data_IF_353856343410
#
_entry.id   IF_353856343410
#
_cell.length_a   1.000
_cell.length_b   1.000
_cell.length_c   1.000
_cell.angle_alpha   90.00
_cell.angle_beta   90.00
_cell.angle_gamma   90.00
#
_symmetry.space_group_name_H-M   'P 1'
#
loop_
_entity.id
_entity.type
_entity.pdbx_description
1 polymer ?
#
# COMPACT_ATOMS: atom_id res chain seq x y z
N UNK A 1 5.33 -25.98 21.31
CA UNK A 1 4.47 -25.43 20.87
C UNK A 1 4.97 -24.65 19.58
N UNK A 2 3.61 -23.80 19.31
CA UNK A 2 3.80 -22.95 17.74
C UNK A 2 4.42 -22.42 17.45
N UNK A 3 5.16 -22.12 16.07
CA UNK A 3 6.32 -21.58 16.08
C UNK A 3 6.17 -20.38 14.66
N UNK A 4 6.35 -18.90 14.93
CA UNK A 4 6.11 -18.21 13.79
C UNK A 4 7.64 -17.42 13.32
N UNK A 5 7.78 -17.64 12.80
CA UNK A 5 9.32 -16.77 11.66
C UNK A 5 8.64 -15.41 11.18
N UNK A 6 10.19 -14.28 11.34
CA UNK A 6 9.23 -13.00 10.60
C UNK A 6 10.57 -12.79 9.87
N UNK A 7 10.27 -12.13 8.83
CA UNK A 7 11.38 -11.86 7.98
C UNK A 7 11.46 -10.41 7.74
N UNK A 8 10.36 -9.89 8.47
CA UNK A 8 9.94 -8.24 7.92
C UNK A 8 11.23 -7.28 8.83
N UNK A 9 11.15 -6.02 8.54
CA UNK A 9 12.28 -5.40 9.30
C UNK A 9 13.54 -4.96 8.55
N UNK A 10 13.90 -3.57 9.18
CA UNK A 10 15.63 -3.73 9.31
C UNK A 10 16.17 -3.98 10.93
N UNK A 11 17.62 -4.00 10.12
CA UNK A 11 18.22 -3.75 11.47
C UNK A 11 18.29 -2.26 12.18
N UNK A 12 17.65 -1.70 12.81
CA UNK A 12 17.39 -0.14 13.50
C UNK A 12 17.03 -0.31 14.97
N UNK A 13 16.97 0.40 15.84
CA UNK A 13 16.04 0.61 17.44
C UNK A 13 14.89 0.28 16.85
N UNK A 14 14.27 1.09 16.10
CA UNK A 14 12.89 0.84 16.41
C UNK A 14 12.46 -0.90 15.91
N UNK A 15 13.22 -1.31 14.96
CA UNK A 15 12.45 -2.83 14.44
C UNK A 15 12.83 -3.64 15.87
N UNK A 16 14.28 -3.30 16.07
CA UNK A 16 14.40 -4.37 17.59
C UNK A 16 13.32 -4.25 18.68
N UNK A 17 12.86 -3.03 18.82
CA UNK A 17 11.89 -2.59 19.59
C UNK A 17 10.70 -3.46 19.55
N UNK A 18 10.03 -3.32 18.38
CA UNK A 18 9.03 -3.80 17.59
C UNK A 18 8.92 -5.36 17.41
N UNK A 19 10.04 -6.11 17.27
CA UNK A 19 9.94 -7.55 17.51
C UNK A 19 9.64 -7.74 18.75
N UNK A 20 11.12 -7.29 19.57
CA UNK A 20 10.39 -7.61 21.00
C UNK A 20 9.33 -7.80 21.76
N UNK A 21 8.52 -6.87 21.36
CA UNK A 21 6.97 -6.11 21.90
C UNK A 21 5.99 -7.47 20.76
N UNK A 22 6.34 -7.80 19.89
CA UNK A 22 6.19 -8.82 18.90
C UNK A 22 5.78 -10.12 19.51
N UNK A 23 6.97 -10.53 20.04
CA UNK A 23 7.70 -12.02 20.87
C UNK A 23 7.15 -11.76 22.12
N UNK A 24 6.74 -10.89 23.19
CA UNK A 24 6.17 -10.63 24.46
C UNK A 24 4.69 -11.29 23.83
N UNK A 25 4.25 -10.35 22.93
CA UNK A 25 3.02 -10.88 22.62
C UNK A 25 2.24 -11.64 21.68
N UNK A 26 3.20 -12.56 20.95
CA UNK A 26 3.03 -13.98 20.56
C UNK A 26 3.15 -14.56 21.96
N UNK A 27 4.16 -14.87 22.97
CA UNK A 27 4.20 -15.46 23.80
C UNK A 27 2.89 -15.51 24.78
N UNK A 28 2.09 -14.30 25.14
CA UNK A 28 1.10 -14.19 25.56
C UNK A 28 0.01 -14.81 25.36
N UNK A 29 0.12 -15.36 23.57
CA UNK A 29 -1.02 -16.19 22.92
C UNK A 29 -0.74 -18.07 22.59
N UNK A 30 0.81 -17.92 23.39
CA UNK A 30 1.24 -19.24 23.80
C UNK A 30 1.87 -19.40 21.98
N UNK A 31 2.52 -18.55 21.69
CA UNK A 31 3.04 -18.77 20.06
C UNK A 31 4.36 -18.37 20.60
N UNK A 32 5.53 -18.87 20.13
CA UNK A 32 6.80 -19.11 20.11
C UNK A 32 7.07 -18.14 18.84
N UNK A 33 7.67 -16.68 18.54
CA UNK A 33 7.88 -15.86 18.17
C UNK A 33 9.25 -15.53 17.50
N UNK A 34 9.66 -16.01 16.31
CA UNK A 34 11.62 -15.49 16.03
C UNK A 34 11.41 -14.60 15.23
N UNK A 35 12.62 -13.32 15.27
CA UNK A 35 12.85 -12.32 14.42
C UNK A 35 13.96 -13.01 13.69
N UNK A 36 14.04 -13.05 12.05
CA UNK A 36 15.12 -13.65 11.34
C UNK A 36 15.27 -12.65 10.26
N UNK A 37 15.58 -11.86 10.72
CA UNK A 37 16.39 -10.72 9.60
C UNK A 37 16.93 -11.12 8.89
N UNK A 38 16.79 -10.48 7.35
CA UNK A 38 17.05 -10.90 5.90
C UNK A 38 17.55 -9.58 5.39
N UNK A 39 18.60 -9.37 5.47
CA UNK A 39 19.68 -8.50 5.10
C UNK A 39 21.31 -8.65 4.69
N UNK A 40 21.47 -9.01 3.61
CA UNK A 40 20.53 -9.14 2.32
C UNK A 40 19.86 -10.28 2.19
N UNK A 41 18.47 -9.98 1.59
CA UNK A 41 17.88 -11.12 0.80
C UNK A 41 18.29 -12.61 1.12
N UNK A 42 18.28 -13.82 1.60
CA UNK A 42 18.72 -14.74 1.40
C UNK A 42 17.58 -15.91 1.13
N UNK A 43 17.34 -16.54 -0.12
CA UNK A 43 15.93 -17.76 -0.10
C UNK A 43 16.37 -18.74 0.66
N UNK A 44 17.58 -19.42 0.74
CA UNK A 44 18.25 -20.10 1.20
C UNK A 44 18.04 -20.54 2.91
N UNK A 45 17.74 -18.98 3.47
CA UNK A 45 17.71 -18.73 4.53
C UNK A 45 16.46 -18.91 4.98
N UNK A 46 15.44 -18.04 4.30
CA UNK A 46 13.97 -18.04 4.52
C UNK A 46 13.20 -19.71 4.19
N UNK A 47 13.82 -20.48 3.72
CA UNK A 47 13.49 -21.69 3.57
C UNK A 47 14.10 -22.37 5.02
N UNK A 48 15.63 -22.26 4.93
CA UNK A 48 15.66 -23.27 6.39
C UNK A 48 15.05 -22.51 7.84
N UNK A 49 14.85 -21.17 7.65
CA UNK A 49 14.02 -21.06 8.93
C UNK A 49 12.63 -20.99 8.81
N UNK A 50 11.89 -21.35 7.83
CA UNK A 50 9.95 -21.70 7.53
C UNK A 50 10.14 -23.16 7.36
N UNK A 51 11.32 -24.19 7.08
CA UNK A 51 11.68 -25.37 7.51
C UNK A 51 11.87 -25.56 9.17
N UNK A 52 11.56 -24.44 10.10
CA UNK A 52 12.14 -24.92 11.60
C UNK A 52 10.40 -24.40 12.21
N UNK A 53 9.74 -23.64 11.76
CA UNK A 53 8.57 -22.73 11.98
C UNK A 53 7.46 -23.25 11.37
N UNK A 54 6.04 -22.94 12.15
CA UNK A 54 4.85 -23.71 11.85
C UNK A 54 3.95 -22.41 10.93
N UNK A 55 4.48 -20.99 10.80
CA UNK A 55 4.00 -20.21 10.15
C UNK A 55 5.37 -19.14 9.89
N UNK A 56 5.23 -17.99 8.64
CA UNK A 56 6.30 -17.40 8.28
C UNK A 56 5.54 -16.02 8.06
N UNK A 57 5.81 -14.76 9.07
CA UNK A 57 5.47 -13.14 8.32
C UNK A 57 6.62 -12.96 7.62
N UNK A 58 5.40 -12.78 6.07
CA UNK A 58 6.70 -12.70 4.92
C UNK A 58 6.83 -10.97 4.49
N UNK A 59 7.63 -10.68 4.10
CA UNK A 59 7.50 -9.14 3.26
C UNK A 59 7.13 -9.27 1.65
N UNK A 60 8.60 -8.48 1.01
CA UNK A 60 7.74 -7.81 -0.31
C UNK A 60 8.34 -8.95 -1.44
N UNK A 61 9.68 -9.40 -1.15
CA UNK A 61 10.21 -10.59 -1.79
C UNK A 61 9.11 -11.41 -3.05
N UNK A 62 9.75 -12.14 -4.29
CA UNK A 62 8.90 -13.32 -4.26
C UNK A 62 9.39 -14.76 -3.74
N UNK A 63 7.73 -15.54 -3.60
CA UNK A 63 7.35 -16.00 -3.08
C UNK A 63 6.79 -17.20 -4.18
N UNK A 64 7.43 -18.21 -4.94
CA UNK A 64 6.93 -19.30 -5.73
C UNK A 64 6.82 -20.75 -5.32
N UNK A 65 6.75 -21.56 -6.24
CA UNK A 65 7.08 -23.03 -5.76
C UNK A 65 8.17 -23.34 -5.07
N UNK A 66 9.17 -22.52 -5.80
CA UNK A 66 10.37 -23.12 -5.58
C UNK A 66 10.74 -22.76 -3.68
N UNK A 67 9.99 -22.19 -3.21
CA UNK A 67 10.07 -22.08 -1.73
C UNK A 67 9.37 -22.62 -0.99
N UNK A 68 7.83 -22.88 -1.76
CA UNK A 68 6.71 -23.81 -1.22
C UNK A 68 7.04 -25.15 -1.13
N UNK A 69 7.30 -25.95 -1.96
CA UNK A 69 7.66 -26.95 -2.10
C UNK A 69 8.74 -27.70 -1.05
N UNK A 70 9.71 -26.63 -0.94
CA UNK A 70 10.54 -27.08 0.08
C UNK A 70 10.17 -26.78 1.52
N UNK A 71 9.20 -26.40 1.94
CA UNK A 71 8.43 -26.12 3.66
C UNK A 71 7.03 -26.31 3.22
N UNK A 72 6.51 -26.99 2.18
CA UNK A 72 5.33 -27.58 2.68
C UNK A 72 4.92 -28.21 4.06
N UNK A 73 5.73 -29.06 4.99
CA UNK A 73 5.86 -29.94 5.42
C UNK A 73 6.03 -29.25 6.48
N UNK A 74 6.67 -28.16 6.99
CA UNK A 74 7.06 -27.84 7.96
C UNK A 74 5.82 -26.29 8.02
N UNK A 75 6.23 -25.05 7.30
CA UNK A 75 5.32 -24.32 7.21
C UNK A 75 3.64 -24.11 6.62
N UNK A 76 2.98 -24.06 7.68
CA UNK A 76 1.24 -24.06 6.58
C UNK A 76 0.55 -22.56 6.62
N UNK A 77 1.73 -21.62 7.20
CA UNK A 77 0.75 -20.27 7.00
C UNK A 77 1.11 -19.68 6.67
N UNK A 78 1.48 -18.59 5.60
CA UNK A 78 2.57 -17.11 5.73
C UNK A 78 1.72 -16.19 5.40
N UNK A 79 1.99 -15.26 6.37
CA UNK A 79 1.11 -14.29 6.30
C UNK A 79 2.08 -12.63 5.59
N UNK A 80 1.30 -12.15 4.84
CA UNK A 80 1.81 -10.94 4.24
C UNK A 80 2.15 -10.19 5.29
N UNK A 81 2.97 -9.31 4.97
CA UNK A 81 3.18 -8.38 6.01
C UNK A 81 2.73 -6.70 5.35
N UNK A 82 1.23 -6.27 5.32
CA UNK A 82 0.47 -5.90 4.86
C UNK A 82 -0.32 -5.85 3.93
N UNK A 83 -0.91 -5.28 2.85
CA UNK A 83 -2.18 -5.66 1.72
C UNK A 83 -1.53 -6.23 0.53
N UNK A 84 -0.83 -6.07 0.12
CA UNK A 84 -0.12 -6.38 -1.42
C UNK A 84 0.66 -7.67 -1.40
N UNK A 85 -0.18 -8.58 -2.59
CA UNK A 85 0.30 -9.92 -2.30
C UNK A 85 0.58 -10.47 -3.92
N UNK A 86 0.83 -9.68 -5.05
CA UNK A 86 1.58 -9.27 -6.40
C UNK A 86 2.25 -10.42 -6.36
N UNK A 87 3.30 -10.72 -5.58
CA UNK A 87 4.84 -10.89 -5.63
C UNK A 87 4.84 -12.59 -4.80
N UNK A 88 2.97 -12.81 -4.76
CA UNK A 88 3.13 -14.75 -4.00
C UNK A 88 2.14 -15.23 -5.09
N UNK A 89 2.70 -16.47 -5.66
CA UNK A 89 2.15 -17.03 -6.23
C UNK A 89 1.33 -17.98 -5.31
N UNK A 90 -0.21 -17.63 -5.67
CA UNK A 90 -1.46 -18.43 -4.71
C UNK A 90 -1.23 -19.44 -4.91
N UNK A 91 -1.28 -19.85 -6.18
CA UNK A 91 -1.99 -21.20 -6.96
C UNK A 91 -0.61 -22.54 -6.72
N UNK A 92 0.74 -22.39 -6.79
CA UNK A 92 1.88 -22.56 -6.44
C UNK A 92 1.40 -23.17 -4.81
N UNK A 93 0.89 -22.22 -3.74
CA UNK A 93 1.13 -22.16 -2.19
C UNK A 93 -0.31 -23.29 -1.99
N UNK A 94 -1.13 -23.07 -2.89
CA UNK A 94 -2.54 -24.10 -2.76
C UNK A 94 -2.15 -25.25 -3.25
N UNK A 95 -1.47 -25.57 -4.15
CA UNK A 95 -0.84 -26.93 -4.63
C UNK A 95 -0.18 -27.32 -3.91
N UNK A 96 0.64 -27.01 -2.69
CA UNK A 96 1.42 -26.90 -2.23
C UNK A 96 0.40 -27.08 -0.39
N UNK A 97 -0.34 -27.02 -0.42
CA UNK A 97 -0.86 -27.28 0.89
C UNK A 97 -0.65 -26.29 2.24
N UNK A 98 -0.49 -24.68 2.02
CA UNK A 98 0.12 -23.73 2.55
C UNK A 98 -0.78 -22.95 2.40
N UNK A 99 -1.98 -22.20 3.25
CA UNK A 99 -1.96 -20.95 3.49
C UNK A 99 -1.40 -19.50 3.46
N UNK A 100 -1.87 -18.84 2.48
CA UNK A 100 -1.34 -17.06 2.00
C UNK A 100 -2.73 -16.63 2.93
N UNK A 101 -2.30 -15.80 3.91
CA UNK A 101 -3.23 -14.87 4.47
C UNK A 101 -1.97 -13.07 4.22
N UNK A 102 -2.99 -12.59 4.74
CA UNK A 102 -2.71 -10.41 4.68
C UNK A 102 -3.29 -9.60 5.49
N UNK A 103 -2.70 -8.94 5.89
CA UNK A 103 -3.38 -8.28 7.28
C UNK A 103 -3.86 -6.84 6.99
N UNK A 104 -5.02 -7.12 6.13
CA UNK A 104 -6.29 -6.11 5.34
C UNK A 104 -6.36 -5.10 6.42
N UNK A 105 -6.59 -3.69 6.45
CA UNK A 105 -7.08 -2.84 7.48
C UNK A 105 -5.90 -2.42 8.60
N UNK A 106 -4.69 -3.35 8.83
CA UNK A 106 -3.94 -2.90 9.52
C UNK A 106 -3.40 -1.15 9.49
N UNK A 107 -2.78 -1.09 7.97
CA UNK A 107 -2.42 0.10 7.36
C UNK A 107 -3.10 1.16 6.90
N UNK A 108 -4.66 1.27 7.26
CA UNK A 108 -5.58 2.21 6.32
C UNK A 108 -5.47 3.44 7.06
N UNK A 109 -5.25 3.59 8.49
CA UNK A 109 -5.07 5.33 8.19
C UNK A 109 -3.71 5.74 8.11
N UNK A 110 -2.38 5.09 8.38
CA UNK A 110 -1.58 5.82 8.16
C UNK A 110 -1.31 5.93 6.16
N UNK A 111 -1.80 4.96 5.33
CA UNK A 111 -2.25 5.24 3.92
C UNK A 111 -2.90 6.50 3.62
N UNK A 112 -4.02 6.60 4.40
CA UNK A 112 -4.98 7.69 4.12
C UNK A 112 -4.53 9.07 4.51
N UNK A 113 -3.57 9.27 5.63
CA UNK A 113 -2.72 9.99 5.94
C UNK A 113 -1.79 10.88 4.93
N UNK A 114 -0.98 9.80 4.90
CA UNK A 114 0.20 9.76 3.72
C UNK A 114 -0.71 10.40 2.33
N UNK A 115 -1.95 9.66 1.55
CA UNK A 115 -2.59 10.44 0.19
C UNK A 115 -2.57 11.56 0.69
N UNK A 116 -3.62 12.39 2.24
CA UNK A 116 -3.47 13.33 1.89
C UNK A 116 -2.75 14.00 2.06
N UNK A 117 -1.19 13.94 2.72
CA UNK A 117 -0.17 14.71 2.75
C UNK A 117 0.38 14.92 1.61
N UNK A 118 0.49 13.76 0.47
CA UNK A 118 1.02 13.62 -0.84
C UNK A 118 -0.34 14.92 -1.30
N UNK A 119 -1.55 15.02 -1.39
CA UNK A 119 -2.39 15.75 -1.86
C UNK A 119 -2.37 17.28 -1.46
N UNK A 120 -2.07 17.44 0.02
CA UNK A 120 -1.69 19.31 0.52
C UNK A 120 -0.37 19.42 -0.07
N UNK A 121 0.60 18.49 -0.26
CA UNK A 121 2.00 18.71 -0.43
C UNK A 121 2.00 18.86 -2.04
N UNK A 122 1.44 18.61 -2.67
CA UNK A 122 1.05 18.70 -3.88
C UNK A 122 0.29 20.35 -4.50
N UNK A 123 -0.87 20.70 -4.27
CA UNK A 123 -1.61 21.40 -3.88
C UNK A 123 -0.81 22.50 -3.67
N UNK A 124 -0.31 22.85 -2.34
CA UNK A 124 0.48 23.97 -1.81
C UNK A 124 1.58 23.93 -2.09
N UNK A 125 2.27 22.83 -3.16
CA UNK A 125 3.97 22.88 -4.01
C UNK A 125 5.12 22.82 -2.68
N UNK A 126 4.97 21.94 -1.54
CA UNK A 126 5.69 22.45 -0.64
C UNK A 126 7.17 21.73 -0.86
N UNK A 127 7.24 20.85 -1.84
CA UNK A 127 8.38 20.06 -2.39
C UNK A 127 9.62 21.19 -2.95
N UNK A 128 8.98 21.44 -3.96
CA UNK A 128 9.21 22.62 -4.76
C UNK A 128 9.45 23.99 -3.76
N UNK A 129 8.87 24.30 -3.26
CA UNK A 129 9.42 25.53 -1.98
C UNK A 129 10.62 25.03 -0.90
N UNK A 130 10.69 23.78 -0.75
CA UNK A 130 11.60 23.60 -0.35
C UNK A 130 12.87 23.51 -0.42
N UNK A 131 12.76 22.78 -1.77
CA UNK A 131 14.34 22.66 -2.66
C UNK A 131 14.89 23.88 -2.89
N UNK A 132 14.09 25.37 -3.54
CA UNK A 132 14.36 26.07 -3.62
C UNK A 132 14.83 26.96 -2.32
N UNK A 133 13.74 27.05 -1.15
CA UNK A 133 14.49 27.44 -0.16
C UNK A 133 15.63 26.98 0.59
N UNK A 134 15.74 25.22 0.41
CA UNK A 134 17.41 24.89 0.54
C UNK A 134 18.81 25.36 -0.08
N UNK A 135 18.24 26.08 -1.47
CA UNK A 135 19.22 26.32 -2.36
C UNK A 135 19.33 27.82 -2.33
N UNK A 136 18.65 28.23 -1.53
CA UNK A 136 18.75 29.99 -1.34
C UNK A 136 17.97 30.91 -2.26
N UNK A 137 17.15 30.11 -2.95
CA UNK A 137 16.51 30.94 -3.80
C UNK A 137 14.53 31.14 -2.80
N UNK A 138 14.77 32.65 -2.70
CA UNK A 138 13.58 33.27 -2.56
C UNK A 138 12.28 33.75 -3.18
N UNK A 139 11.62 32.71 -3.74
CA UNK A 139 10.13 32.75 -4.44
C UNK A 139 9.25 32.12 -3.77
N UNK A 140 8.03 32.87 -4.19
CA UNK A 140 6.71 32.42 -3.44
C UNK A 140 5.69 32.27 -4.10
N UNK A 141 5.70 30.77 -4.93
CA UNK A 141 5.25 29.86 -5.73
C UNK A 141 3.60 29.80 -5.28
N UNK A 142 2.65 30.14 -5.86
CA UNK A 142 1.23 29.92 -5.64
C UNK A 142 0.67 29.04 -5.66
N UNK A 143 0.08 28.55 -4.61
CA UNK A 143 -0.49 27.22 -4.51
C UNK A 143 -1.99 26.94 -4.28
N UNK A 144 -3.09 25.87 -4.26
CA UNK A 144 -4.31 25.97 -4.41
C UNK A 144 -4.59 25.32 -2.69
N UNK A 145 -6.22 25.98 -2.14
CA UNK A 145 -6.59 25.08 -1.09
C UNK A 145 -7.34 23.97 -1.25
N UNK A 146 -7.48 23.01 -0.67
CA UNK A 146 -8.66 21.88 -0.56
C UNK A 146 -9.79 22.09 -0.38
N UNK A 147 -9.98 23.09 0.79
CA UNK A 147 -11.23 23.78 0.69
C UNK A 147 -12.05 24.23 -0.35
N UNK A 148 -13.77 23.86 -0.51
CA UNK A 148 -14.05 23.86 -1.49
C UNK A 148 -13.78 23.06 -3.08
N UNK A 149 -13.02 22.27 -2.56
CA UNK A 149 -12.65 21.62 -4.10
C UNK A 149 -13.42 20.05 -3.83
N UNK A 150 -13.01 19.88 -5.66
CA UNK A 150 -13.42 18.44 -5.64
C UNK A 150 -12.66 17.35 -5.25
N UNK A 151 -12.83 16.50 -4.66
CA UNK A 151 -11.77 15.32 -4.38
C UNK A 151 -12.41 13.77 -4.83
N UNK A 152 -11.81 13.00 -5.96
CA UNK A 152 -11.58 12.29 -6.33
C UNK A 152 -11.27 10.76 -5.82
N UNK A 153 -11.87 10.24 -5.18
CA UNK A 153 -11.40 8.55 -4.79
C UNK A 153 -11.55 7.59 -5.29
N UNK A 154 -10.58 7.32 -5.47
CA UNK A 154 -10.44 6.16 -7.22
C UNK A 154 -10.42 4.55 -5.62
N UNK A 155 -11.60 3.74 -5.78
CA UNK A 155 -12.00 2.90 -4.92
C UNK A 155 -11.94 3.32 -4.19
N UNK A 156 -13.24 2.83 -3.28
CA UNK A 156 -13.78 3.44 -2.04
C UNK A 156 -14.20 2.07 -0.88
N UNK A 157 -12.57 1.52 -0.97
CA UNK A 157 -12.51 0.64 0.03
C UNK A 157 -12.39 1.21 1.58
N UNK A 158 -11.66 0.42 2.12
CA UNK A 158 -11.22 0.76 3.73
C UNK A 158 -10.56 1.70 3.90
N UNK A 159 -9.50 1.77 2.87
CA UNK A 159 -8.37 3.32 2.40
C UNK A 159 -9.13 4.53 2.04
N UNK A 160 -9.92 4.52 0.83
CA UNK A 160 -10.45 5.55 0.47
C UNK A 160 -11.55 5.78 1.51
N UNK A 161 -12.32 5.08 1.89
CA UNK A 161 -13.71 5.54 2.63
C UNK A 161 -12.62 6.32 4.16
N UNK A 162 -11.62 5.86 4.64
CA UNK A 162 -10.26 6.51 5.92
C UNK A 162 -10.26 8.15 5.40
N UNK A 163 -9.81 7.84 3.87
CA UNK A 163 -9.67 9.10 3.65
C UNK A 163 -10.80 9.83 3.43
N UNK A 164 -11.67 9.57 3.33
CA UNK A 164 -13.03 10.15 2.70
C UNK A 164 -13.91 11.07 4.07
N UNK A 165 -12.87 10.03 5.36
CA UNK A 165 -13.13 11.05 6.81
C UNK A 165 -12.70 11.71 6.84
N UNK A 166 -10.92 11.67 6.57
CA UNK A 166 -10.67 12.69 6.98
C UNK A 166 -10.51 13.74 6.54
N UNK A 167 -10.73 14.08 5.46
CA UNK A 167 -11.08 15.12 4.73
C UNK A 167 -12.65 15.86 5.22
N UNK A 168 -13.30 15.22 5.70
CA UNK A 168 -14.35 16.07 6.34
C UNK A 168 -14.90 17.33 7.10
N UNK A 169 -13.12 17.64 7.72
CA UNK A 169 -12.91 19.12 8.00
C UNK A 169 -12.81 20.10 7.02
N UNK A 170 -12.39 19.61 5.53
CA UNK A 170 -12.54 20.65 4.48
C UNK A 170 -13.52 21.20 3.78
N UNK A 171 -14.23 20.75 4.00
CA UNK A 171 -15.65 21.25 3.03
C UNK A 171 -15.42 21.31 1.67
N UNK A 172 -14.97 20.05 1.18
CA UNK A 172 -15.06 19.60 -0.23
C UNK A 172 -15.90 18.70 -0.57
N UNK A 173 -16.47 18.67 -1.70
CA UNK A 173 -17.55 17.44 -2.54
C UNK A 173 -16.24 16.59 -2.81
N UNK A 174 -16.96 15.17 -2.28
CA UNK A 174 -16.45 14.06 -2.49
C UNK A 174 -16.96 13.33 -3.50
N UNK A 175 -16.27 13.18 -4.65
CA UNK A 175 -16.68 12.19 -5.87
C UNK A 175 -15.78 10.72 -5.40
N UNK A 176 -16.46 9.43 -5.62
CA UNK A 176 -15.67 8.05 -5.57
C UNK A 176 -16.36 6.69 -6.78
N UNK A 177 -15.09 7.15 -7.02
CA UNK A 177 -15.50 5.67 -7.95
C UNK A 177 -15.12 4.13 -7.17
N UNK A 178 -16.04 2.92 -7.34
CA UNK A 178 -15.47 1.74 -7.11
C UNK A 178 -16.42 0.97 -7.80
N UNK A 179 -15.93 -0.48 -8.76
CA UNK A 179 -16.40 -1.15 -8.94
C UNK A 179 -17.84 -1.96 -8.39
N UNK A 180 -17.61 -1.70 -7.16
CA UNK A 180 -18.37 -2.38 -6.01
C UNK A 180 -19.08 -1.73 -5.27
N UNK A 181 -19.45 -0.27 -5.06
CA UNK A 181 -19.62 0.46 -4.47
C UNK A 181 -20.42 -0.06 -3.28
N UNK A 182 -20.44 0.68 -2.23
CA UNK A 182 -21.16 0.27 -1.04
C UNK A 182 -21.91 1.89 -0.55
N UNK A 183 -23.64 1.80 -1.21
CA UNK A 183 -23.84 2.63 -1.19
C UNK A 183 -24.03 3.51 0.23
N UNK A 184 -24.10 2.39 1.36
CA UNK A 184 -24.18 2.92 2.91
C UNK A 184 -23.29 3.59 3.15
N UNK A 185 -21.94 2.95 3.15
CA UNK A 185 -20.62 3.92 3.39
C UNK A 185 -20.58 5.18 2.54
N UNK A 186 -20.99 5.40 1.37
CA UNK A 186 -20.56 6.48 0.04
C UNK A 186 -21.83 7.75 0.91
N UNK A 187 -22.92 7.65 1.25
CA UNK A 187 -24.23 8.13 2.25
C UNK A 187 -23.78 8.49 3.29
N UNK A 188 -23.02 7.68 4.12
CA UNK A 188 -22.18 7.94 5.36
C UNK A 188 -21.60 9.19 5.20
N UNK A 189 -20.44 8.92 4.43
CA UNK A 189 -19.30 10.14 4.30
C UNK A 189 -19.68 10.81 3.46
N UNK A 190 -20.75 11.47 3.20
CA UNK A 190 -21.42 12.46 1.98
C UNK A 190 -20.20 12.28 0.77
N UNK A 191 -20.21 11.08 0.20
CA UNK A 191 -19.29 11.09 -1.24
C UNK A 191 -20.33 10.61 -2.08
N UNK A 192 -20.42 11.10 -3.61
CA UNK A 192 -21.60 10.56 -4.62
C UNK A 192 -20.35 9.67 -5.84
N UNK A 193 -21.14 8.39 -5.71
CA UNK A 193 -20.41 7.68 -6.80
C UNK A 193 -20.74 8.20 -8.14
N UNK A 194 -19.89 7.96 -9.01
CA UNK A 194 -19.37 9.05 -10.45
C UNK A 194 -18.95 7.31 -11.23
N UNK A 195 -18.54 7.92 -12.78
CA UNK A 195 -17.96 6.84 -13.21
C UNK A 195 -16.45 7.23 -13.64
N UNK A 196 -15.44 6.34 -13.73
CA UNK A 196 -14.16 6.97 -13.46
C UNK A 196 -13.90 8.41 -14.03
N UNK A 197 -14.56 8.31 -15.48
CA UNK A 197 -14.17 9.10 -16.60
C UNK A 197 -14.61 10.57 -16.16
N UNK A 198 -16.03 10.97 -15.22
CA UNK A 198 -15.68 11.76 -14.65
C UNK A 198 -15.62 12.35 -13.68
N UNK A 199 -14.84 11.52 -12.66
CA UNK A 199 -14.28 11.45 -11.70
C UNK A 199 -13.28 12.43 -11.47
N UNK A 200 -12.29 12.16 -13.07
CA UNK A 200 -11.24 12.41 -13.36
C UNK A 200 -11.57 13.63 -14.20
N UNK A 201 -12.77 14.22 -14.83
CA UNK A 201 -12.50 15.30 -15.34
C UNK A 201 -13.10 16.73 -13.89
N UNK A 202 -13.90 16.16 -13.30
CA UNK A 202 -14.36 17.06 -12.22
C UNK A 202 -13.54 17.26 -10.88
N UNK A 203 -12.78 16.33 -10.53
CA UNK A 203 -11.74 16.29 -9.80
C UNK A 203 -10.82 17.73 -10.04
N UNK A 204 -10.55 18.58 -8.57
CA UNK A 204 -9.12 18.92 -8.60
C UNK A 204 -8.13 18.14 -7.70
N UNK A 205 -8.36 17.23 -6.69
CA UNK A 205 -7.59 16.16 -6.45
C UNK A 205 -7.71 14.86 -6.60
N UNK A 206 -7.25 14.01 -6.99
CA UNK A 206 -7.09 12.58 -7.10
C UNK A 206 -7.01 11.96 -6.51
N UNK A 207 -6.79 10.94 -5.84
CA UNK A 207 -6.40 9.58 -5.07
C UNK A 207 -6.66 8.11 -5.30
N UNK A 208 -5.80 7.45 -5.18
CA UNK A 208 -5.90 6.40 -6.05
C UNK A 208 -5.57 5.22 -4.99
N UNK A 209 -7.04 4.45 -4.82
CA UNK A 209 -6.75 3.59 -3.81
C UNK A 209 -7.62 1.60 -4.24
N UNK A 210 -7.64 1.63 -5.79
CA UNK A 210 -7.86 0.76 -6.16
C UNK A 210 -6.54 -0.80 -6.21
N UNK A 211 -6.61 -2.14 -5.73
CA UNK A 211 -6.02 -2.50 -6.06
C UNK A 211 -5.11 -3.08 -7.20
N UNK A 212 -3.93 -3.58 -7.90
CA UNK A 212 -3.43 -4.20 -8.86
C UNK A 212 -3.68 -5.34 -9.65
N UNK A 213 -4.80 -5.13 -10.46
CA UNK A 213 -5.13 -6.18 -11.45
C UNK A 213 -4.40 -6.14 -12.69
N UNK A 214 -5.00 -7.55 -13.55
CA UNK A 214 -5.33 -6.75 -15.33
C UNK A 214 -6.21 -5.63 -15.49
N UNK A 215 -7.29 -5.50 -14.94
CA UNK A 215 -8.41 -4.47 -15.42
C UNK A 215 -8.28 -3.18 -14.80
N UNK A 216 -7.09 -3.32 -13.84
CA UNK A 216 -6.73 -1.41 -13.35
C UNK A 216 -4.93 -1.52 -14.21
N UNK A 217 -4.53 -2.50 -14.88
CA UNK A 217 -3.49 -1.96 -15.09
C UNK A 217 -3.42 -0.54 -16.23
N UNK A 218 -2.71 0.46 -16.10
CA UNK A 218 -2.44 1.69 -17.00
C UNK A 218 -4.08 2.24 -16.72
N UNK A 219 -4.53 1.21 -15.88
CA UNK A 219 -5.94 2.71 -15.40
C UNK A 219 -6.10 3.70 -15.85
N UNK A 220 -4.87 4.99 -14.92
CA UNK A 220 -5.12 6.04 -15.43
C UNK A 220 -3.86 6.15 -16.83
N UNK A 221 -4.54 6.28 -17.84
CA UNK A 221 -3.23 6.36 -19.57
C UNK A 221 -3.25 7.48 -19.68
N UNK A 222 -2.60 8.26 -20.66
CA UNK A 222 -2.64 8.88 -21.69
C UNK A 222 -3.87 10.04 -21.47
N UNK A 223 -5.28 9.16 -22.06
CA UNK A 223 -6.06 9.92 -22.33
C UNK A 223 -6.64 10.26 -21.18
N UNK A 224 -6.77 9.70 -19.92
CA UNK A 224 -7.42 9.83 -19.08
C UNK A 224 -6.82 10.76 -18.03
N UNK A 225 -5.45 10.77 -18.05
CA UNK A 225 -4.76 12.26 -17.37
C UNK A 225 -5.00 13.47 -18.52
N UNK A 226 -4.88 13.41 -19.54
CA UNK A 226 -5.24 14.50 -20.25
C UNK A 226 -7.01 14.77 -19.77
N UNK A 227 -7.39 13.93 -19.97
CA UNK A 227 -9.20 14.28 -19.18
C UNK A 227 -9.03 15.50 -17.95
N UNK A 228 -8.22 14.99 -17.30
CA UNK A 228 -7.85 16.12 -16.07
C UNK A 228 -7.93 17.59 -16.18
N UNK A 229 -8.49 18.28 -14.96
CA UNK A 229 -8.11 19.91 -14.98
C UNK A 229 -7.12 20.34 -14.87
N UNK A 230 -6.40 21.21 -15.85
CA UNK A 230 -4.90 21.90 -15.79
C UNK A 230 -4.57 22.24 -14.43
N UNK A 231 -5.52 22.39 -13.41
CA UNK A 231 -5.02 22.90 -12.04
C UNK A 231 -5.38 21.52 -11.06
N UNK A 232 -5.31 20.52 -11.34
CA UNK A 232 -5.43 19.07 -10.82
C UNK A 232 -4.18 18.66 -10.93
N UNK A 233 -4.19 17.73 -9.39
CA UNK A 233 -3.06 17.12 -8.89
C UNK A 233 -3.57 15.36 -8.54
N UNK A 234 -3.04 14.32 -9.09
CA UNK A 234 -2.73 12.87 -8.53
C UNK A 234 -2.10 12.44 -7.96
N UNK A 235 -2.76 11.97 -6.90
CA UNK A 235 -1.95 10.77 -5.95
C UNK A 235 -2.25 9.67 -6.02
N UNK A 236 -0.91 8.88 -5.89
CA UNK A 236 -0.89 7.19 -6.19
C UNK A 236 0.11 6.26 -4.85
N UNK A 237 -1.08 6.21 -3.83
CA UNK A 237 -0.40 4.97 -2.68
C UNK A 237 -0.57 3.59 -2.90
N UNK A 238 -0.96 3.57 -4.35
CA UNK A 238 -1.62 1.92 -4.39
C UNK A 238 -0.65 0.87 -4.59
N UNK A 239 -0.85 0.87 -6.26
CA UNK A 239 0.17 0.35 -7.16
C UNK A 239 1.07 1.38 -7.78
N UNK A 240 2.13 1.35 -8.59
CA UNK A 240 2.97 1.63 -9.85
C UNK A 240 2.07 1.57 -11.30
N UNK A 241 1.78 0.35 -11.62
CA UNK A 241 1.39 0.10 -12.94
C UNK A 241 -0.34 0.73 -12.93
N UNK A 242 -0.94 1.13 -12.16
CA UNK A 242 -2.04 1.71 -12.38
C UNK A 242 -1.69 3.24 -12.99
N UNK A 243 -0.83 3.56 -12.87
CA UNK A 243 -1.04 5.22 -13.84
C UNK A 243 0.34 4.31 -14.86
N UNK A 244 -0.09 5.22 -15.97
CA UNK A 244 0.88 4.90 -17.13
C UNK A 244 2.02 5.87 -16.59
N UNK A 245 3.44 6.03 -16.26
CA UNK A 245 4.23 6.74 -15.66
C UNK A 245 5.00 7.25 -16.65
N UNK A 246 5.12 6.97 -18.10
CA UNK A 246 5.85 7.90 -19.45
C UNK A 246 4.61 8.65 -19.91
N UNK A 247 3.22 8.20 -19.61
CA UNK A 247 2.04 8.98 -19.98
C UNK A 247 1.92 10.14 -18.81
N UNK A 248 2.56 9.48 -17.38
CA UNK A 248 2.70 10.74 -16.52
C UNK A 248 3.72 11.85 -16.43
N UNK A 249 4.56 11.44 -16.69
CA UNK A 249 5.97 12.37 -17.08
C UNK A 249 5.43 13.62 -18.10
N UNK A 250 5.40 12.85 -19.26
CA UNK A 250 4.54 13.58 -20.61
C UNK A 250 3.66 15.12 -20.06
N UNK A 251 3.15 14.20 -19.26
CA UNK A 251 1.77 15.54 -18.67
C UNK A 251 2.13 16.58 -17.45
N UNK A 252 3.24 15.90 -16.81
CA UNK A 252 3.58 16.88 -15.66
C UNK A 252 4.31 17.65 -16.41
N UNK A 253 5.40 17.05 -17.43
CA UNK A 253 6.24 18.18 -17.88
C UNK A 253 5.76 19.20 -18.81
N UNK A 254 4.62 18.95 -19.52
CA UNK A 254 4.08 19.94 -20.24
C UNK A 254 3.01 20.51 -19.84
N UNK A 255 2.77 20.55 -18.10
CA UNK A 255 2.44 21.44 -17.52
C UNK A 255 0.78 21.30 -17.70
N UNK A 256 0.28 19.76 -17.96
CA UNK A 256 -1.11 19.86 -18.52
C UNK A 256 -2.05 19.36 -17.33
N UNK A 257 -1.34 18.69 -16.37
CA UNK A 257 -1.72 19.03 -14.75
C UNK A 257 -0.96 19.42 -13.93
N UNK A 258 -1.26 19.86 -12.85
CA UNK A 258 -0.75 20.73 -11.92
C UNK A 258 0.47 20.17 -11.15
N UNK A 259 -0.05 18.65 -10.84
CA UNK A 259 1.15 18.23 -10.10
C UNK A 259 1.03 16.44 -9.69
N UNK A 260 1.66 15.91 -9.23
CA UNK A 260 1.47 14.11 -9.16
C UNK A 260 2.49 14.15 -7.98
N UNK A 261 1.32 13.04 -6.83
CA UNK A 261 2.14 12.60 -5.31
C UNK A 261 2.26 11.41 -5.80
N UNK A 262 3.31 10.53 -5.52
CA UNK A 262 3.60 9.20 -6.04
C UNK A 262 4.73 8.86 -5.01
N UNK A 263 4.19 7.67 -4.20
CA UNK A 263 4.42 6.98 -3.26
C UNK A 263 4.86 4.93 -4.09
N UNK A 264 4.55 5.02 -5.08
CA UNK A 264 4.72 3.29 -5.40
C UNK A 264 5.20 3.74 -7.34
N UNK A 265 5.93 2.92 -7.79
CA UNK A 265 6.46 2.94 -9.42
C UNK A 265 6.43 1.90 -9.59
N UNK A 266 6.70 1.50 -10.56
CA UNK A 266 6.67 0.35 -12.09
C UNK A 266 7.35 -0.59 -11.77
N UNK A 267 8.46 0.27 -11.47
CA UNK A 267 9.46 -0.54 -10.75
C UNK A 267 10.28 0.07 -9.43
N UNK A 268 10.69 -0.49 -8.17
CA UNK A 268 10.91 -0.46 -6.99
C UNK A 268 12.48 -1.17 -6.63
N UNK A 269 12.75 -0.77 -6.75
CA UNK A 269 13.52 0.96 -6.00
C UNK A 269 13.40 1.50 -7.38
N UNK A 270 12.96 2.80 -7.50
CA UNK A 270 13.23 3.57 -8.55
C UNK A 270 14.39 3.94 -8.72
N UNK A 271 14.52 3.86 -10.48
CA UNK A 271 16.05 4.15 -11.00
C UNK A 271 16.22 5.42 -10.76
N UNK A 272 17.92 5.68 -10.89
CA UNK A 272 18.35 6.92 -10.98
C UNK A 272 18.30 7.69 -12.27
N UNK A 273 17.58 6.71 -13.64
CA UNK A 273 17.60 7.21 -14.40
C UNK A 273 15.82 7.87 -14.89
N UNK A 274 15.39 7.49 -13.96
CA UNK A 274 14.07 7.74 -14.24
C UNK A 274 13.52 9.39 -14.29
N UNK A 275 12.82 9.88 -15.38
CA UNK A 275 12.29 10.97 -15.77
C UNK A 275 11.40 11.77 -14.66
N UNK A 276 10.87 11.16 -13.97
CA UNK A 276 10.21 11.70 -12.84
C UNK A 276 10.86 12.08 -11.70
N UNK A 277 12.31 11.95 -11.61
CA UNK A 277 13.12 12.80 -10.85
C UNK A 277 13.32 14.31 -11.12
N UNK A 278 13.05 14.57 -12.16
CA UNK A 278 13.77 15.86 -13.14
C UNK A 278 12.57 16.68 -13.22
N UNK A 279 11.23 16.08 -12.33
CA UNK A 279 10.24 17.36 -12.13
C UNK A 279 10.12 17.73 -10.78
N UNK A 280 9.89 19.14 -10.81
CA UNK A 280 9.95 19.83 -9.85
C UNK A 280 8.31 19.90 -9.07
N UNK A 281 7.03 19.21 -10.19
CA UNK A 281 5.50 19.43 -10.00
C UNK A 281 5.42 18.00 -9.22
N UNK A 282 6.32 16.99 -9.17
CA UNK A 282 6.09 15.98 -9.02
C UNK A 282 6.50 15.39 -7.44
N UNK A 283 5.95 15.08 -6.09
CA UNK A 283 6.23 14.56 -4.74
C UNK A 283 6.43 13.50 -4.87
N UNK A 284 7.71 12.99 -4.65
CA UNK A 284 8.12 11.27 -4.89
C UNK A 284 8.18 10.79 -3.26
N UNK A 285 7.65 9.72 -3.13
CA UNK A 285 8.69 8.69 -1.57
C UNK A 285 8.49 7.40 -1.74
N UNK A 286 9.46 7.21 -0.91
CA UNK A 286 10.02 5.80 -1.39
C UNK A 286 9.06 4.61 -0.98
N UNK A 287 7.64 4.14 -1.69
CA UNK A 287 6.90 3.26 -0.53
C UNK A 287 6.52 3.49 0.66
N UNK A 288 6.36 4.43 1.06
CA UNK A 288 6.49 4.84 3.09
C UNK A 288 5.37 4.98 3.20
N UNK A 289 3.95 4.76 2.34
CA UNK A 289 2.40 5.24 2.96
C UNK A 289 2.21 4.50 4.55
N UNK A 290 2.72 3.39 4.60
CA UNK A 290 2.30 2.60 5.76
C UNK A 290 3.46 2.19 7.24
N UNK A 291 4.82 3.07 6.76
CA UNK A 291 6.07 3.52 7.30
C UNK A 291 5.30 4.09 8.63
N UNK A 292 4.22 4.12 9.49
CA UNK A 292 4.39 4.41 10.75
C UNK A 292 4.60 3.73 12.03
N UNK A 293 5.16 4.17 13.35
CA UNK A 293 5.07 3.07 14.38
C UNK A 293 3.55 2.74 14.41
N UNK A 294 2.64 3.09 14.82
CA UNK A 294 1.03 2.42 14.72
C UNK A 294 1.13 1.70 13.83
N UNK A 295 1.06 1.71 12.90
CA UNK A 295 0.65 0.81 11.33
C UNK A 295 1.67 -0.50 11.65
N UNK A 296 3.02 -0.23 11.75
CA UNK A 296 4.03 -1.72 11.81
C UNK A 296 3.38 -2.30 13.22
N UNK A 297 3.04 -1.37 14.26
CA UNK A 297 2.60 -2.22 15.36
C UNK A 297 1.84 -2.81 14.74
N UNK A 298 0.42 -2.74 14.22
CA UNK A 298 -0.81 -2.93 14.15
C UNK A 298 -0.51 -4.07 13.14
N UNK A 299 0.27 -4.48 11.53
CA UNK A 299 0.50 -5.19 11.26
C UNK A 299 1.18 -6.39 11.94
N UNK A 300 2.14 -6.37 12.41
CA UNK A 300 2.79 -6.92 13.41
C UNK A 300 1.58 -8.37 14.13
N UNK A 301 0.90 -6.97 15.21
CA UNK A 301 0.11 -7.59 15.53
C UNK A 301 -1.33 -8.40 15.16
N UNK A 302 -1.46 -8.20 13.93
CA UNK A 302 -2.57 -8.52 13.11
C UNK A 302 -1.73 -10.18 12.70
N UNK A 303 -0.52 -9.96 12.30
CA UNK A 303 -0.28 -11.54 11.46
C UNK A 303 0.14 -12.16 12.40
N UNK A 304 0.24 -11.94 14.12
CA UNK A 304 0.29 -13.06 14.52
C UNK A 304 -1.06 -13.35 15.28
N UNK A 305 -2.02 -12.79 15.02
CA UNK A 305 -3.32 -12.70 15.62
C UNK A 305 -3.73 -13.66 14.73
N UNK A 306 -4.09 -13.62 13.36
CA UNK A 306 -4.19 -14.66 12.14
C UNK A 306 -3.36 -15.48 12.67
N UNK A 307 -2.12 -15.60 12.89
CA UNK A 307 -1.25 -17.27 12.27
C UNK A 307 -1.66 -17.91 14.17
N UNK A 308 -2.03 -17.00 15.72
CA UNK A 308 -3.00 -17.55 16.21
C UNK A 308 -4.12 -18.44 16.48
N UNK A 309 -4.79 -17.64 15.38
CA UNK A 309 -6.25 -18.27 14.92
C UNK A 309 -6.09 -19.38 14.27
N UNK A 310 -5.13 -19.54 13.38
CA UNK A 310 -4.98 -20.60 12.16
C UNK A 310 -4.55 -21.80 13.15
N UNK A 311 -3.87 -21.34 14.24
CA UNK A 311 -3.14 -22.76 14.84
C UNK A 311 -4.42 -23.49 15.75
N UNK A 312 -5.25 -22.26 16.52
CA UNK A 312 -6.68 -22.82 16.98
C UNK A 312 -7.37 -23.10 16.07
N UNK A 313 -7.58 -23.95 14.53
CA UNK A 313 -8.25 -24.04 13.49
C UNK A 313 -9.49 -23.38 13.32
N UNK A 314 -9.83 -21.90 13.43
CA UNK A 314 -10.15 -20.98 13.31
C UNK A 314 -9.95 -20.66 11.94
N UNK A 315 -11.34 -20.40 11.10
CA UNK A 315 -11.45 -19.93 9.87
C UNK A 315 -11.33 -18.22 9.96
N UNK A 316 -10.43 -18.07 8.91
CA UNK A 316 -9.84 -16.71 9.27
C UNK A 316 -9.74 -15.61 7.39
N UNK A 317 -11.05 -14.88 7.81
CA UNK A 317 -11.14 -13.97 6.26
C UNK A 317 -10.27 -13.53 6.08
N UNK A 318 -8.93 -13.34 6.18
CA UNK A 318 -7.77 -12.99 5.91
C UNK A 318 -7.04 -13.80 5.18
N UNK A 319 -7.34 -15.08 5.21
CA UNK A 319 -6.80 -16.24 4.08
C UNK A 319 -7.06 -16.17 2.33
N UNK A 320 -6.28 -15.61 1.68
CA UNK A 320 -6.44 -15.26 0.17
C UNK A 320 -6.23 -16.42 -0.75
N UNK A 321 -6.43 -18.02 -0.21
CA UNK A 321 -6.07 -18.96 -1.14
C UNK A 321 -6.99 -20.24 -0.19
N UNK A 322 -8.36 -19.84 -0.05
CA UNK A 322 -8.88 -20.93 0.65
C UNK A 322 -8.85 -22.40 0.24
N UNK A 323 -8.57 -22.98 -1.45
CA UNK A 323 -8.42 -23.90 -1.71
C UNK A 323 -7.20 -24.82 -1.22
N UNK A 324 -6.27 -24.17 -0.61
CA UNK A 324 -4.91 -24.82 0.33
C UNK A 324 -5.66 -26.14 0.82
N UNK A 325 -6.64 -26.21 1.57
CA UNK A 325 -7.21 -27.20 2.12
C UNK A 325 -7.46 -28.26 1.53
N UNK A 326 -7.32 -28.39 0.40
CA UNK A 326 -7.58 -29.59 -0.71
C UNK A 326 -6.52 -30.02 -0.74
N UNK A 327 -4.87 -29.65 -0.08
CA UNK A 327 -4.24 -30.14 -0.86
C UNK A 327 -3.47 -30.17 0.95
N UNK A 328 -3.61 -29.86 1.49
CA UNK A 328 -3.22 -29.51 3.40
C UNK A 328 -2.95 -30.83 4.04
#
# INVERSE_FOLDING_TARGET
MKRIVSFFGEDSELFRELNRKAEEYAGSLGVEYKWALQNPYSREDVIRELQQADAGIIDVEPYGEDIFSQVKDSAKLLVRFGVGFDKVDLKAASKNGIAIARTTGANTTAVAEMALTLMLSCRRRIAKAQTRTQSGVWVKDVGNEIIGATVGIVGFGAIGRRLAKLLSGFDCRILAYDPFPNEAALKELGAESVSLDELLRESDCISIHVPYTEETHHMVNKERLEMMKPTAVIVNTARGNIIDEDALYEVLKAGRIAGAGIDVFAQEPLPTSSPLLTLDNAVLTPHVSSQTVESLWNIYKMAIDISADFFAGKDSRHILNPDYKEHA
#
